data_IF_216862095594
#
_entry.id   IF_216862095594
#
_cell.length_a   1.000
_cell.length_b   1.000
_cell.length_c   1.000
_cell.angle_alpha   90.00
_cell.angle_beta   90.00
_cell.angle_gamma   90.00
#
_symmetry.space_group_name_H-M   'P 1'
#
loop_
_entity.id
_entity.type
_entity.pdbx_description
1 polymer ?
#
# COMPACT_ATOMS: atom_id res chain seq x y z
N UNK A 1 -14.05 10.10 14.93
CA UNK A 1 -13.95 9.99 13.70
C UNK A 1 -13.75 8.68 13.26
N UNK A 2 -13.27 8.33 11.65
CA UNK A 2 -12.83 7.46 11.29
C UNK A 2 -11.65 7.59 10.47
N UNK A 3 -10.52 7.16 10.88
CA UNK A 3 -8.83 7.02 10.37
C UNK A 3 -8.14 5.79 9.83
N UNK A 4 -7.51 5.97 8.71
CA UNK A 4 -6.87 5.22 8.44
C UNK A 4 -5.56 5.18 7.77
N UNK A 5 -4.62 4.42 7.85
CA UNK A 5 -3.82 4.63 7.44
C UNK A 5 -3.07 3.40 6.18
N UNK A 6 -2.74 3.95 5.04
CA UNK A 6 -2.38 2.92 4.26
C UNK A 6 -1.44 2.46 3.94
N UNK A 7 -0.65 0.78 3.92
CA UNK A 7 0.36 0.73 3.25
C UNK A 7 0.18 0.70 1.66
N UNK A 8 1.70 1.47 0.64
CA UNK A 8 1.47 1.87 -0.68
C UNK A 8 2.36 1.46 -1.64
N UNK A 9 1.81 -0.52 -1.78
CA UNK A 9 2.69 -1.36 -2.59
C UNK A 9 2.67 -0.57 -4.08
N UNK A 10 3.95 -0.61 -4.78
CA UNK A 10 4.14 -0.47 -6.35
C UNK A 10 5.03 -1.24 -6.83
N UNK A 11 5.09 -1.39 -8.53
CA UNK A 11 6.39 -1.38 -8.93
C UNK A 11 6.84 -0.69 -9.71
N UNK A 12 8.33 -0.58 -10.13
CA UNK A 12 8.94 0.16 -11.15
C UNK A 12 9.71 -0.81 -12.27
N UNK A 13 8.43 -0.50 -13.53
CA UNK A 13 9.63 -0.84 -14.63
C UNK A 13 10.56 -0.14 -15.31
N UNK A 14 11.17 -0.84 -16.21
CA UNK A 14 12.06 0.16 -17.32
C UNK A 14 11.15 0.19 -18.69
N UNK A 15 11.84 1.17 -19.40
CA UNK A 15 10.84 1.48 -21.02
C UNK A 15 12.14 0.78 -22.07
N UNK A 16 11.32 0.60 -22.83
CA UNK A 16 12.09 -0.45 -23.57
C UNK A 16 12.84 1.06 -24.71
N UNK A 17 13.34 0.59 -25.81
CA UNK A 17 14.10 1.41 -26.88
C UNK A 17 12.95 2.71 -26.91
N UNK A 18 12.25 2.67 -27.23
CA UNK A 18 10.77 3.21 -27.85
C UNK A 18 9.79 4.51 -27.05
N UNK A 19 10.60 3.95 -25.65
CA UNK A 19 9.96 4.77 -24.71
C UNK A 19 8.53 4.00 -24.38
N UNK A 20 8.22 2.52 -24.85
CA UNK A 20 7.09 2.12 -23.92
C UNK A 20 7.41 1.31 -23.00
N UNK A 21 6.43 1.23 -21.42
CA UNK A 21 6.66 0.58 -20.46
C UNK A 21 7.11 -0.99 -20.78
N UNK A 22 7.75 -1.76 -20.50
CA UNK A 22 8.08 -3.44 -20.23
C UNK A 22 7.70 -3.69 -19.24
N UNK A 23 7.96 -5.42 -18.74
CA UNK A 23 7.72 -5.89 -17.49
C UNK A 23 9.11 -6.23 -16.64
N UNK A 24 9.86 -5.83 -17.25
CA UNK A 24 11.71 -5.91 -16.58
C UNK A 24 11.96 -4.82 -15.65
N UNK A 25 11.91 -5.73 -14.34
CA UNK A 25 11.47 -4.83 -13.21
C UNK A 25 13.11 -4.07 -13.24
N UNK A 26 12.86 -2.43 -12.23
CA UNK A 26 13.94 -1.90 -12.28
C UNK A 26 15.55 -2.40 -11.47
N UNK A 27 15.33 -3.54 -10.76
CA UNK A 27 16.27 -4.18 -9.72
C UNK A 27 15.64 -5.59 -9.39
N UNK A 28 16.43 -6.23 -8.26
CA UNK A 28 16.54 -8.02 -7.96
C UNK A 28 16.23 -7.72 -6.75
N UNK A 29 15.94 -6.92 -5.97
CA UNK A 29 16.23 -6.90 -4.67
C UNK A 29 14.91 -7.72 -3.75
N UNK A 30 14.77 -8.46 -2.71
CA UNK A 30 13.52 -8.93 -1.90
C UNK A 30 13.43 -7.69 -0.70
N UNK A 31 12.79 -8.23 -0.24
CA UNK A 31 11.68 -7.80 0.79
C UNK A 31 13.08 -6.93 2.08
N UNK A 32 13.30 -5.59 2.48
CA UNK A 32 14.23 -5.06 3.04
C UNK A 32 15.60 -5.31 2.72
N UNK A 33 15.69 -5.69 1.51
CA UNK A 33 17.26 -5.81 0.92
C UNK A 33 17.92 -4.33 0.75
N UNK A 34 18.75 -4.31 1.26
CA UNK A 34 19.68 -2.84 0.73
C UNK A 34 20.15 -3.37 -0.31
N UNK A 35 21.17 -1.10 -0.78
CA UNK A 35 21.94 -1.57 -1.78
C UNK A 35 23.54 -2.55 -1.44
N UNK A 36 23.55 -3.36 -2.50
CA UNK A 36 23.47 -3.27 -3.83
C UNK A 36 22.56 -3.86 -4.77
N UNK A 37 21.81 -4.69 -3.85
CA UNK A 37 20.63 -5.19 -4.24
C UNK A 37 19.39 -4.19 -4.96
N UNK A 38 19.11 -3.87 -3.89
CA UNK A 38 18.08 -2.28 -3.88
C UNK A 38 18.61 -1.32 -3.87
N UNK A 39 18.46 -0.94 -5.63
CA UNK A 39 19.29 0.13 -6.82
C UNK A 39 17.94 1.89 -7.03
N UNK A 40 17.15 1.01 -6.19
CA UNK A 40 15.92 2.16 -6.01
C UNK A 40 15.50 2.80 -5.35
N UNK A 41 16.29 2.86 -4.18
CA UNK A 41 16.50 3.23 -3.03
C UNK A 41 16.50 4.99 -2.69
N UNK A 42 17.21 5.44 -3.99
CA UNK A 42 17.40 6.56 -4.23
C UNK A 42 15.60 7.80 -4.99
N UNK A 43 15.12 7.04 -5.30
CA UNK A 43 13.69 7.08 -6.24
C UNK A 43 13.03 6.95 -4.63
N UNK A 44 13.36 6.12 -3.61
CA UNK A 44 11.61 5.93 -2.53
C UNK A 44 12.08 6.97 -1.57
N UNK A 45 13.53 7.61 -1.49
CA UNK A 45 14.22 8.97 -1.16
C UNK A 45 13.58 10.12 -1.32
N UNK A 46 13.45 10.23 -2.95
CA UNK A 46 12.60 11.62 -3.33
C UNK A 46 11.43 11.40 -3.09
N UNK A 47 10.72 10.31 -2.99
CA UNK A 47 8.85 10.40 -3.19
C UNK A 47 8.87 11.00 -1.44
N UNK A 48 9.81 10.17 -0.55
CA UNK A 48 9.77 10.83 0.58
C UNK A 48 10.02 12.22 0.97
N UNK A 49 10.81 12.48 0.26
CA UNK A 49 11.51 14.23 0.27
C UNK A 49 10.18 15.59 0.28
N UNK A 50 9.47 14.70 -1.02
CA UNK A 50 8.61 15.39 -1.72
C UNK A 50 7.14 14.98 -0.50
N UNK A 51 6.91 13.88 -0.26
CA UNK A 51 5.76 13.97 0.65
C UNK A 51 5.92 14.78 1.76
N UNK A 52 6.76 14.83 2.51
CA UNK A 52 7.87 15.85 3.75
C UNK A 52 7.38 17.14 3.43
N UNK A 53 7.71 17.76 2.27
CA UNK A 53 7.70 18.98 1.70
C UNK A 53 5.91 19.31 1.78
N UNK A 54 5.35 18.28 1.44
CA UNK A 54 3.52 18.34 1.71
C UNK A 54 2.94 18.04 3.32
N UNK A 55 3.61 17.86 3.75
CA UNK A 55 3.73 17.91 5.61
C UNK A 55 2.64 16.44 5.51
N UNK A 56 2.97 15.49 4.79
CA UNK A 56 2.16 14.25 5.06
C UNK A 56 3.04 12.97 5.68
N UNK A 57 4.26 13.03 6.14
CA UNK A 57 5.17 12.14 7.32
C UNK A 57 4.93 11.30 7.07
N UNK A 58 5.71 10.49 5.89
CA UNK A 58 5.41 9.06 5.97
C UNK A 58 6.44 8.31 6.78
N UNK A 59 6.23 7.24 7.19
CA UNK A 59 6.27 6.32 8.07
C UNK A 59 8.04 5.58 8.11
N UNK A 60 7.46 5.22 6.86
CA UNK A 60 8.52 4.20 5.95
C UNK A 60 8.38 3.95 5.13
N UNK A 61 9.62 3.46 3.99
CA UNK A 61 9.53 2.86 2.82
C UNK A 61 10.62 2.12 2.69
N UNK A 62 10.26 0.53 2.02
CA UNK A 62 11.37 -0.58 1.81
C UNK A 62 11.34 -1.07 0.45
N UNK A 63 12.05 -2.13 0.04
CA UNK A 63 11.65 -3.27 -0.60
C UNK A 63 10.88 -3.90 -0.33
N UNK A 64 9.87 -4.34 -1.74
CA UNK A 64 8.92 -5.33 -1.37
C UNK A 64 9.10 -6.45 -1.71
N UNK A 65 8.20 -7.88 -1.43
CA UNK A 65 9.16 -9.14 -1.53
C UNK A 65 9.83 -9.26 -3.10
N UNK A 66 8.90 -8.73 -4.04
CA UNK A 66 9.11 -8.89 -5.66
C UNK A 66 9.93 -8.02 -6.04
N UNK A 67 10.86 -8.37 -7.19
CA UNK A 67 11.38 -7.19 -7.75
C UNK A 67 10.69 -6.41 -8.58
N UNK A 68 12.12 -5.49 -8.39
CA UNK A 68 11.23 -3.81 -8.32
C UNK A 68 10.04 -3.56 -8.03
N UNK A 69 9.75 -4.25 -6.83
CA UNK A 69 8.31 -3.72 -6.17
C UNK A 69 9.45 -2.87 -4.48
N UNK A 70 8.09 -1.85 -4.05
CA UNK A 70 8.35 -0.93 -3.55
C UNK A 70 7.06 -0.87 -2.32
N UNK A 71 7.37 0.04 -1.38
CA UNK A 71 6.46 0.03 -0.27
C UNK A 71 6.68 1.45 0.19
N UNK A 72 5.68 2.64 0.21
CA UNK A 72 5.44 3.73 1.24
C UNK A 72 4.39 3.69 2.03
N UNK A 73 4.36 3.93 2.89
CA UNK A 73 3.59 4.05 4.16
C UNK A 73 3.38 5.45 4.48
N UNK A 74 2.08 5.96 4.50
CA UNK A 74 2.08 7.06 5.30
C UNK A 74 1.22 6.81 6.75
N UNK A 75 1.35 8.18 7.57
CA UNK A 75 1.27 8.10 8.65
C UNK A 75 -0.28 8.62 8.42
N UNK A 76 -1.18 7.84 9.41
CA UNK A 76 -2.75 7.66 9.18
C UNK A 76 -3.63 9.13 9.42
N UNK A 77 -4.37 9.29 9.11
CA UNK A 77 -4.88 10.55 8.86
C UNK A 77 -6.51 10.05 8.47
N UNK A 78 -8.12 11.03 8.91
CA UNK A 78 -9.14 10.81 8.92
C UNK A 78 -9.40 10.50 7.32
N UNK A 79 -10.45 9.58 6.80
CA UNK A 79 -10.61 8.84 5.87
C UNK A 79 -10.58 9.87 4.69
N UNK A 80 -11.09 10.80 4.98
CA UNK A 80 -11.42 11.85 3.68
C UNK A 80 -9.57 12.47 3.21
N UNK A 81 -9.42 12.86 4.42
CA UNK A 81 -7.80 13.54 3.89
C UNK A 81 -7.09 11.93 3.59
N UNK A 82 -7.17 11.16 4.33
CA UNK A 82 -6.40 9.89 3.28
C UNK A 82 -6.70 9.53 2.32
N UNK A 83 -7.69 9.96 1.50
CA UNK A 83 -8.48 9.19 0.56
C UNK A 83 -7.21 10.12 -0.88
N UNK A 84 -7.35 11.86 -0.06
CA UNK A 84 -6.40 12.87 -0.66
C UNK A 84 -5.27 12.80 -1.23
N UNK A 85 -4.65 12.33 -0.41
CA UNK A 85 -3.24 12.01 0.01
C UNK A 85 -3.02 10.58 -1.03
N UNK A 86 -3.80 9.59 -1.10
CA UNK A 86 -3.25 8.59 -1.86
C UNK A 86 -3.48 9.08 -2.96
N UNK A 87 -4.65 9.65 -3.60
CA UNK A 87 -4.61 10.32 -5.07
C UNK A 87 -3.38 10.67 -5.10
N UNK A 88 -3.18 11.89 -4.39
CA UNK A 88 -2.04 12.69 -4.71
C UNK A 88 -0.36 11.69 -4.74
N UNK A 89 -0.33 11.17 -3.93
CA UNK A 89 0.80 9.72 -3.58
C UNK A 89 1.22 9.26 -4.90
N UNK A 90 -0.04 8.48 -5.41
CA UNK A 90 0.16 7.97 -7.03
C UNK A 90 0.52 8.77 -8.21
N UNK A 91 0.52 10.22 -7.98
CA UNK A 91 0.71 11.20 -9.26
C UNK A 91 2.52 11.30 -8.95
N UNK A 92 2.90 11.73 -7.31
CA UNK A 92 3.93 11.69 -7.07
C UNK A 92 4.98 10.98 -7.68
N UNK A 93 4.90 9.58 -7.07
CA UNK A 93 5.48 8.13 -7.89
C UNK A 93 5.29 8.17 -8.73
N UNK A 94 4.45 8.54 -9.75
CA UNK A 94 4.81 8.24 -11.30
C UNK A 94 5.61 9.96 -11.58
N UNK A 95 5.35 10.78 -11.01
CA UNK A 95 5.97 12.02 -12.01
C UNK A 95 7.69 11.47 -11.38
N UNK A 96 8.31 11.03 -10.05
CA UNK A 96 9.11 10.83 -9.61
C UNK A 96 10.28 9.52 -10.52
N UNK A 97 9.23 8.77 -10.42
CA UNK A 97 9.34 7.44 -11.34
C UNK A 97 10.34 7.59 -12.93
N UNK A 98 8.89 8.61 -13.46
CA UNK A 98 9.40 9.12 -14.88
C UNK A 98 10.44 9.72 -15.30
N UNK A 99 11.14 10.85 -13.81
CA UNK A 99 12.32 11.91 -14.38
C UNK A 99 13.24 10.90 -13.78
N UNK A 100 13.55 9.66 -13.24
CA UNK A 100 14.10 8.80 -12.99
C UNK A 100 13.89 8.04 -14.11
N UNK A 101 13.65 8.04 -15.50
CA UNK A 101 13.48 6.95 -16.62
C UNK A 101 12.81 5.58 -15.96
N UNK A 102 11.89 5.33 -15.26
CA UNK A 102 10.88 4.17 -15.12
C UNK A 102 9.85 3.90 -14.73
N UNK A 103 9.08 3.38 -15.55
CA UNK A 103 7.24 3.32 -15.58
C UNK A 103 6.68 2.66 -13.79
N UNK A 104 6.23 3.86 -13.40
CA UNK A 104 5.65 2.96 -11.83
C UNK A 104 4.47 2.61 -12.45
N UNK A 105 4.32 1.43 -11.59
CA UNK A 105 2.62 0.77 -11.85
C UNK A 105 2.10 0.37 -10.59
N UNK A 106 0.86 0.57 -10.47
CA UNK A 106 -0.64 0.20 -9.38
C UNK A 106 -1.11 -1.07 -9.48
N UNK A 107 -0.43 -1.97 -10.60
CA UNK A 107 -1.68 -3.08 -11.05
C UNK A 107 -1.33 -4.11 -9.92
N UNK A 108 -2.43 -5.02 -9.74
CA UNK A 108 -2.61 -5.63 -8.91
C UNK A 108 -1.75 -6.64 -8.60
N UNK A 109 -1.36 -7.36 -10.50
CA UNK A 109 -0.49 -8.48 -10.25
C UNK A 109 -0.18 -8.64 -12.12
N UNK A 110 1.29 -7.35 -11.95
CA UNK A 110 1.72 -6.85 -13.50
C UNK A 110 2.42 -8.06 -13.87
N UNK A 111 3.36 -9.03 -13.08
CA UNK A 111 3.68 -10.32 -13.25
C UNK A 111 3.26 -11.28 -12.63
N UNK A 112 3.11 -12.67 -13.20
CA UNK A 112 2.94 -13.89 -13.65
C UNK A 112 3.57 -14.53 -12.29
N UNK A 113 2.92 -14.85 -11.63
CA UNK A 113 3.89 -15.81 -10.54
C UNK A 113 4.88 -15.13 -9.33
N UNK A 114 4.94 -14.12 -9.45
CA UNK A 114 5.39 -13.93 -7.83
C UNK A 114 4.41 -12.62 -7.70
N UNK A 115 5.10 -11.93 -6.47
CA UNK A 115 4.01 -11.00 -5.29
C UNK A 115 3.24 -9.84 -6.40
N UNK A 116 2.25 -9.22 -5.67
CA UNK A 116 1.57 -8.45 -6.58
C UNK A 116 0.77 -7.00 -5.37
N UNK A 117 1.23 -5.88 -6.20
CA UNK A 117 0.51 -4.97 -5.23
C UNK A 117 -0.11 -4.42 -4.79
N UNK A 118 -0.44 -4.51 -3.33
CA UNK A 118 -1.68 -4.30 -2.05
C UNK A 118 -1.80 -2.74 -2.13
N UNK A 119 -2.74 -2.92 -0.92
CA UNK A 119 -3.13 -1.33 -0.57
C UNK A 119 -3.64 -1.86 0.97
N UNK A 120 -3.05 -2.25 1.70
CA UNK A 120 -3.45 -2.49 3.18
C UNK A 120 -4.03 -1.58 3.80
N UNK A 121 -5.38 -1.15 4.63
CA UNK A 121 -5.80 -0.30 5.18
C UNK A 121 -5.71 -0.23 6.69
N UNK A 122 -4.82 0.17 7.00
CA UNK A 122 -5.30 -0.10 9.05
C UNK A 122 -6.16 1.02 8.96
N UNK A 123 -6.99 0.52 10.11
CA UNK A 123 -8.65 1.40 10.41
C UNK A 123 -8.77 1.63 11.90
N UNK A 124 -8.88 2.96 12.16
CA UNK A 124 -9.74 3.03 13.21
C UNK A 124 -9.99 4.01 13.52
N UNK A 125 -11.45 3.38 14.81
CA UNK A 125 -12.30 4.74 15.43
C UNK A 125 -11.77 5.55 16.63
N UNK A 126 -10.87 6.54 16.00
CA UNK A 126 -10.67 7.66 17.44
C UNK A 126 -11.83 8.53 18.03
N UNK A 127 -11.72 9.38 18.93
CA UNK A 127 -12.12 10.63 19.35
C UNK A 127 -11.62 11.40 18.38
N UNK A 128 -12.38 13.11 18.56
CA UNK A 128 -12.13 14.07 17.41
C UNK A 128 -10.66 14.87 18.07
N UNK A 129 -10.36 14.55 18.93
CA UNK A 129 -8.95 15.15 19.95
C UNK A 129 -7.85 14.23 19.93
N UNK A 130 -8.17 12.90 18.88
CA UNK A 130 -7.55 12.01 18.88
C UNK A 130 -6.59 11.24 19.89
N UNK A 131 -7.17 11.48 21.46
CA UNK A 131 -6.87 11.09 22.50
C UNK A 131 -7.28 9.49 22.72
N UNK A 132 -8.41 9.25 22.51
CA UNK A 132 -9.36 7.88 22.50
C UNK A 132 -9.23 6.98 21.48
N UNK A 133 -8.58 6.05 21.12
CA UNK A 133 -8.73 4.68 20.35
C UNK A 133 -9.99 3.94 20.66
N UNK A 134 -10.86 3.99 20.64
CA UNK A 134 -12.48 3.20 20.52
C UNK A 134 -12.21 2.13 20.32
N UNK A 135 -11.07 1.16 19.45
CA UNK A 135 -10.53 0.11 19.61
C UNK A 135 -9.86 -0.90 20.39
N UNK A 136 -9.59 -0.13 20.96
CA UNK A 136 -8.45 -0.54 22.24
C UNK A 136 -8.97 -0.72 23.55
N UNK A 137 -8.99 -1.66 24.15
CA UNK A 137 -9.08 -2.14 25.61
C UNK A 137 -8.33 -2.94 26.56
N UNK A 138 -7.80 -2.32 27.64
CA UNK A 138 -6.39 -3.20 27.66
C UNK A 138 -6.74 -4.22 28.29
N UNK A 139 -8.09 -4.43 29.14
CA UNK A 139 -8.77 -5.91 29.70
C UNK A 139 -9.54 -6.94 28.85
N UNK A 140 -9.82 -6.32 27.69
CA UNK A 140 -10.29 -7.07 26.54
C UNK A 140 -8.88 -8.32 26.03
N UNK A 141 -10.09 -8.92 25.38
CA UNK A 141 -8.69 -10.23 24.91
C UNK A 141 -8.61 -9.50 23.51
N UNK A 142 -6.99 -10.05 23.06
CA UNK A 142 -6.05 -9.56 22.08
C UNK A 142 -5.90 -7.85 22.44
N UNK A 143 -6.28 -7.72 23.40
CA UNK A 143 -6.54 -5.29 23.95
C UNK A 143 -7.55 -5.00 22.88
N UNK A 144 -8.36 -5.48 22.20
CA UNK A 144 -9.84 -5.45 21.45
C UNK A 144 -10.87 -5.10 22.03
N UNK A 145 -11.18 -3.56 21.96
CA UNK A 145 -12.68 -3.40 22.46
C UNK A 145 -13.70 -4.10 22.08
N UNK A 146 -15.40 -4.14 22.90
CA UNK A 146 -16.37 -5.08 22.12
C UNK A 146 -16.67 -4.19 20.90
N UNK A 147 -16.20 -2.60 20.48
CA UNK A 147 -16.35 -2.12 19.45
C UNK A 147 -15.46 -2.41 17.97
N UNK A 148 -14.56 -2.69 18.53
CA UNK A 148 -13.35 -3.31 17.80
C UNK A 148 -14.21 -5.27 16.90
N UNK A 149 -14.27 -5.62 17.98
CA UNK A 149 -14.83 -6.81 17.50
C UNK A 149 -15.99 -6.71 16.54
N UNK A 150 -17.30 -5.78 16.82
CA UNK A 150 -18.41 -5.51 16.31
C UNK A 150 -18.10 -5.14 14.65
N UNK A 151 -17.02 -4.23 14.88
CA UNK A 151 -16.55 -3.78 13.47
C UNK A 151 -15.92 -4.84 12.57
N UNK A 152 -15.21 -5.76 13.61
CA UNK A 152 -14.74 -6.72 12.29
C UNK A 152 -15.80 -7.35 11.64
N UNK A 153 -16.50 -7.69 13.00
CA UNK A 153 -17.94 -8.73 12.43
C UNK A 153 -18.70 -8.24 11.23
N UNK A 154 -18.64 -6.90 11.33
CA UNK A 154 -19.56 -6.46 9.98
C UNK A 154 -18.62 -6.40 8.50
N UNK A 155 -17.23 -5.95 8.64
CA UNK A 155 -15.96 -6.43 7.73
C UNK A 155 -16.11 -7.68 7.43
N UNK A 156 -15.94 -8.66 8.08
CA UNK A 156 -15.59 -9.98 7.15
C UNK A 156 -16.95 -10.35 7.00
N UNK A 157 -18.45 -9.88 7.08
CA UNK A 157 -19.78 -10.37 7.04
C UNK A 157 -20.00 -9.96 5.30
N UNK A 158 -19.36 -8.69 5.33
CA UNK A 158 -19.80 -8.07 3.75
C UNK A 158 -18.01 -7.92 3.06
N UNK A 159 -17.31 -7.91 3.19
CA UNK A 159 -16.21 -8.22 2.67
C UNK A 159 -16.38 -8.72 0.91
N UNK A 160 -16.91 -10.01 1.22
CA UNK A 160 -17.31 -10.43 -0.08
C UNK A 160 -17.58 -9.91 -1.16
N UNK A 161 -18.83 -8.99 -1.06
CA UNK A 161 -19.84 -8.05 -1.99
C UNK A 161 -19.08 -7.32 -1.87
N UNK A 162 -18.27 -6.28 -0.67
CA UNK A 162 -17.34 -5.78 -1.03
C UNK A 162 -16.08 -4.85 -1.79
N UNK A 163 -15.56 -6.22 -2.00
CA UNK A 163 -14.34 -6.96 -3.23
C UNK A 163 -14.86 -6.59 -4.50
N UNK A 164 -16.08 -6.02 -4.66
CA UNK A 164 -16.29 -5.94 -6.14
C UNK A 164 -15.84 -4.25 -6.57
N UNK A 165 -15.90 -3.17 -5.22
CA UNK A 165 -15.34 -2.06 -4.69
C UNK A 165 -14.01 -1.96 -4.54
N UNK A 166 -13.18 -2.54 -3.90
CA UNK A 166 -12.11 -3.03 -3.15
C UNK A 166 -11.01 -3.32 -4.45
N UNK A 167 -11.43 -4.43 -4.67
CA UNK A 167 -10.55 -4.70 -5.79
C UNK A 167 -11.69 -4.99 -7.44
N UNK A 168 -11.48 -3.64 -7.49
CA UNK A 168 -12.42 -3.19 -8.65
C UNK A 168 -11.75 -3.74 -10.15
N UNK A 169 -10.73 -4.08 -10.39
CA UNK A 169 -10.20 -4.71 -11.81
C UNK A 169 -10.28 -5.96 -11.56
N UNK A 170 -10.43 -6.44 -13.00
CA UNK A 170 -10.14 -7.65 -13.47
C UNK A 170 -9.47 -8.54 -12.83
N UNK A 171 -7.78 -7.54 -13.11
CA UNK A 171 -6.97 -7.84 -12.76
C UNK A 171 -6.49 -8.23 -11.06
N UNK A 172 -7.38 -7.37 -10.35
CA UNK A 172 -6.96 -7.39 -9.10
C UNK A 172 -7.31 -8.79 -8.57
N UNK A 173 -8.16 -9.94 -8.89
CA UNK A 173 -8.77 -10.84 -9.09
C UNK A 173 -7.60 -12.28 -9.58
N UNK A 174 -6.13 -11.36 -10.06
CA UNK A 174 -5.09 -12.76 -10.06
C UNK A 174 -4.13 -12.04 -9.05
N UNK A 175 -3.91 -11.13 -8.48
CA UNK A 175 -3.30 -10.96 -7.34
C UNK A 175 -3.98 -11.85 -5.89
N UNK A 176 -5.63 -11.86 -5.85
CA UNK A 176 -5.94 -12.63 -5.01
C UNK A 176 -6.06 -14.42 -5.21
N UNK A 177 -4.85 -14.90 -4.92
CA UNK A 177 -4.57 -16.31 -5.24
C UNK A 177 -3.84 -16.73 -4.50
N UNK A 178 -3.83 -18.02 -3.44
CA UNK A 178 -2.68 -18.22 -2.75
C UNK A 178 -1.64 -18.69 -2.89
N UNK A 179 -0.29 -18.14 -2.14
CA UNK A 179 1.05 -18.07 -2.28
C UNK A 179 1.91 -17.05 -1.81
N UNK A 180 0.90 -15.71 -2.14
CA UNK A 180 1.49 -14.43 -2.69
C UNK A 180 1.35 -13.81 -1.40
N UNK A 181 0.90 -14.01 -0.17
CA UNK A 181 0.43 -13.43 1.00
C UNK A 181 -0.33 -12.54 0.71
N UNK A 182 -1.38 -12.39 -0.43
CA UNK A 182 -2.69 -11.72 -0.37
C UNK A 182 -3.87 -12.49 0.28
N UNK A 183 -4.74 -12.07 0.50
CA UNK A 183 -5.62 -12.80 1.70
C UNK A 183 -6.99 -12.89 0.28
N UNK A 184 -7.19 -14.55 0.53
CA UNK A 184 -8.19 -15.19 -0.41
C UNK A 184 -9.26 -16.07 0.56
N UNK A 185 -9.09 -15.68 1.80
CA UNK A 185 -10.01 -16.80 2.27
C UNK A 185 -10.96 -15.13 3.48
N UNK A 186 -11.72 -15.47 4.06
CA UNK A 186 -12.59 -14.74 4.76
C UNK A 186 -12.41 -15.32 6.08
N UNK A 187 -11.07 -14.62 6.86
CA UNK A 187 -10.74 -14.95 8.76
C UNK A 187 -10.82 -13.74 9.97
#
# INVERSE_FOLDING_TARGET
>A
DFYVGPEFEFFLFKYDQNGNPTNEPVDFGGYFDNTPLDRASIIRMDILNELNKLGYQPEAAHHEVAFGQHEIDLRYASALVMADRVAMLKSIIKNIAQRHGYYATFMPKPINGVNGSGMHVHQSIMSTDEDVNYFYDEKAKYGLSEMAMHYLAGVLTHVSEASAILASWVNSYKRLIPGYEAPVYIS
#
